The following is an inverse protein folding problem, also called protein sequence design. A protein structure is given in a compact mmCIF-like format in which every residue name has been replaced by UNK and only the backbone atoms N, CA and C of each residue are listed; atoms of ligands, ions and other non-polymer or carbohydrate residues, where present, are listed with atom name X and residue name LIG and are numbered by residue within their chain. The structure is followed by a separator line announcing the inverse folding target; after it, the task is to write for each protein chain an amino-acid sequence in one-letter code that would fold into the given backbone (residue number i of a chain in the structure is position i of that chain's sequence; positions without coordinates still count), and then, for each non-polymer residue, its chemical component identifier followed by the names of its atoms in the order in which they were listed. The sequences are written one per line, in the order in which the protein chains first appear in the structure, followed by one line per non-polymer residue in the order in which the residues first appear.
data_IF_902750370373
#
_entry.id   IF_902750370373
#
_cell.length_a   1.000
_cell.length_b   1.000
_cell.length_c   1.000
_cell.angle_alpha   90.00
_cell.angle_beta   90.00
_cell.angle_gamma   90.00
#
_symmetry.space_group_name_H-M   'P 1'
#
loop_
_entity.id
_entity.type
_entity.pdbx_description
1 polymer ?
#
# COMPACT_ATOMS: atom_id res chain seq x y z
N UNK A 1 -10.49 -12.00 -27.84
CA UNK A 1 -10.07 -13.14 -27.57
C UNK A 1 -8.64 -13.01 -27.43
N UNK A 2 -8.15 -12.52 -26.50
CA UNK A 2 -6.47 -12.00 -25.95
C UNK A 2 -6.47 -13.45 -25.40
N UNK A 3 -5.00 -13.16 -25.85
CA UNK A 3 -4.28 -14.96 -25.09
C UNK A 3 -3.06 -14.16 -24.26
N UNK A 4 -2.85 -14.59 -23.17
CA UNK A 4 -1.98 -14.40 -22.05
C UNK A 4 -1.05 -15.64 -21.55
N UNK A 5 0.30 -15.38 -21.90
CA UNK A 5 1.05 -16.34 -21.44
C UNK A 5 1.28 -16.49 -20.02
N UNK A 6 1.05 -17.36 -19.01
CA UNK A 6 1.17 -17.26 -18.27
C UNK A 6 3.18 -17.72 -17.19
N UNK A 7 3.14 -17.76 -16.48
CA UNK A 7 4.94 -17.80 -15.80
C UNK A 7 4.79 -19.11 -15.97
N UNK A 8 3.93 -20.14 -15.79
CA UNK A 8 4.31 -21.51 -16.45
C UNK A 8 4.44 -21.98 -17.88
N UNK A 9 3.82 -21.03 -18.40
CA UNK A 9 4.17 -20.93 -20.01
C UNK A 9 3.01 -21.73 -20.68
N UNK A 10 1.67 -21.92 -19.59
CA UNK A 10 0.16 -22.09 -19.96
C UNK A 10 0.13 -20.74 -20.57
N UNK A 11 -1.31 -20.99 -21.68
CA UNK A 11 -1.97 -19.82 -22.24
C UNK A 11 -3.14 -19.97 -21.85
N UNK A 12 -3.54 -18.82 -21.43
CA UNK A 12 -4.92 -18.82 -20.51
C UNK A 12 -5.79 -17.57 -21.90
N UNK A 13 -7.15 -17.69 -22.27
CA UNK A 13 -7.57 -16.73 -22.64
C UNK A 13 -8.44 -15.97 -22.02
N UNK A 14 -9.14 -15.06 -22.60
CA UNK A 14 -10.12 -14.09 -21.93
C UNK A 14 -11.40 -15.04 -20.88
N UNK A 15 -12.15 -16.28 -22.25
CA UNK A 15 -12.89 -16.63 -21.45
C UNK A 15 -12.74 -17.70 -20.28
N UNK A 16 -11.38 -18.16 -20.17
CA UNK A 16 -10.96 -19.13 -18.87
C UNK A 16 -10.91 -17.94 -18.02
N UNK A 17 -10.62 -16.61 -18.05
CA UNK A 17 -10.65 -15.54 -17.23
C UNK A 17 -11.97 -15.48 -16.38
N UNK A 18 -12.63 -15.10 -17.76
CA UNK A 18 -14.05 -14.90 -16.78
C UNK A 18 -15.23 -15.88 -16.03
N UNK A 19 -14.73 -16.61 -17.29
CA UNK A 19 -15.31 -18.43 -16.26
C UNK A 19 -14.84 -18.72 -14.72
N UNK A 20 -13.37 -18.31 -14.27
CA UNK A 20 -12.78 -18.28 -12.94
C UNK A 20 -13.00 -17.19 -12.72
N UNK A 21 -13.58 -16.20 -13.14
CA UNK A 21 -14.21 -15.01 -12.22
C UNK A 21 -15.57 -14.82 -11.33
N UNK A 22 -16.57 -16.06 -12.52
CA UNK A 22 -17.98 -15.94 -12.07
C UNK A 22 -17.79 -17.26 -11.02
N UNK A 23 -17.17 -18.07 -10.77
CA UNK A 23 -17.14 -18.98 -10.25
C UNK A 23 -16.39 -18.71 -8.46
N UNK A 24 -15.16 -18.03 -8.86
CA UNK A 24 -15.05 -16.92 -7.70
C UNK A 24 -15.64 -16.29 -6.85
N UNK A 25 -16.50 -15.40 -7.63
CA UNK A 25 -17.62 -14.74 -7.10
C UNK A 25 -19.07 -15.25 -6.46
N UNK A 26 -19.01 -16.68 -6.99
CA UNK A 26 -19.74 -17.80 -5.92
C UNK A 26 -19.01 -18.38 -4.57
N UNK A 27 -17.72 -17.84 -4.64
CA UNK A 27 -16.85 -18.29 -3.35
C UNK A 27 -16.60 -20.08 -4.06
N UNK A 28 -16.69 -20.65 -4.97
CA UNK A 28 -16.23 -21.50 -5.77
C UNK A 28 -14.78 -21.59 -5.77
N UNK A 29 -13.89 -22.12 -5.02
CA UNK A 29 -12.43 -22.13 -5.15
C UNK A 29 -11.94 -23.83 -6.16
N UNK A 30 -10.88 -23.34 -7.21
CA UNK A 30 -10.10 -24.57 -7.24
C UNK A 30 -9.59 -25.29 -6.33
N UNK A 31 -9.62 -26.57 -6.58
CA UNK A 31 -9.04 -27.69 -5.45
C UNK A 31 -7.93 -27.74 -5.27
N UNK A 32 -7.23 -27.52 -3.66
CA UNK A 32 -5.56 -27.63 -3.91
C UNK A 32 -5.20 -26.10 -3.65
N UNK A 33 -6.30 -25.28 -3.75
CA UNK A 33 -6.00 -23.47 -4.15
C UNK A 33 -5.03 -23.00 -2.53
N UNK A 34 -3.85 -22.76 -2.80
CA UNK A 34 -3.21 -22.29 -2.14
C UNK A 34 -2.95 -20.54 -2.47
N UNK A 35 -2.91 -20.05 -1.50
CA UNK A 35 -2.24 -18.75 -2.09
C UNK A 35 -0.82 -18.63 -2.13
N UNK A 36 -0.48 -18.24 -3.39
CA UNK A 36 1.10 -18.10 -3.53
C UNK A 36 2.10 -16.61 -3.23
N UNK A 37 1.15 -16.09 -2.63
CA UNK A 37 1.45 -14.66 -1.86
C UNK A 37 1.49 -14.62 -0.39
N UNK A 38 1.95 -14.48 0.28
CA UNK A 38 1.97 -14.31 2.10
C UNK A 38 1.11 -13.42 2.35
N UNK A 39 -0.07 -13.68 2.61
CA UNK A 39 -1.10 -12.85 3.26
C UNK A 39 -1.06 -12.01 4.32
N UNK A 40 -0.49 -10.28 3.90
CA UNK A 40 -0.05 -9.38 4.98
C UNK A 40 -1.00 -9.16 5.31
N UNK A 41 -1.23 -9.62 6.45
CA UNK A 41 -2.15 -9.14 7.72
C UNK A 41 -1.70 -7.32 7.89
N UNK A 42 -2.31 -6.42 8.02
CA UNK A 42 -2.36 -5.15 7.95
C UNK A 42 -2.57 -4.07 6.90
N UNK A 43 -2.71 -2.79 7.52
CA UNK A 43 -3.07 -1.63 6.61
C UNK A 43 -2.12 -1.70 5.62
N UNK A 44 -2.51 -1.78 4.36
CA UNK A 44 -1.63 -1.76 2.84
C UNK A 44 -0.65 -0.10 3.33
N UNK A 45 0.69 -0.37 2.83
CA UNK A 45 1.55 0.51 2.97
C UNK A 45 1.01 1.53 2.12
N UNK A 46 0.95 2.87 2.97
CA UNK A 46 0.54 4.36 2.19
C UNK A 46 0.86 4.62 0.50
N UNK A 47 1.78 3.75 0.09
CA UNK A 47 2.31 3.87 -0.99
C UNK A 47 3.56 2.36 -1.33
N UNK A 48 3.27 2.06 -2.14
CA UNK A 48 4.35 1.14 -2.79
C UNK A 48 5.11 1.70 -3.77
N UNK A 49 4.93 3.17 -4.19
CA UNK A 49 5.70 4.09 -5.30
C UNK A 49 6.00 5.31 -5.06
N UNK A 50 6.91 4.70 -4.16
CA UNK A 50 8.26 6.47 -3.97
C UNK A 50 7.72 7.21 -3.13
N UNK A 51 8.64 8.32 -2.90
CA UNK A 51 7.83 9.53 -1.69
C UNK A 51 7.99 10.87 -2.64
N UNK A 52 7.20 11.27 -2.27
CA UNK A 52 6.62 12.87 -3.21
C UNK A 52 6.89 14.14 -2.09
N UNK A 53 7.47 15.48 -2.76
CA UNK A 53 7.21 16.46 -1.90
C UNK A 53 6.24 17.02 -1.88
N UNK A 54 5.80 17.24 -0.20
CA UNK A 54 4.64 17.89 0.26
C UNK A 54 5.23 19.50 0.54
N UNK A 55 4.84 20.54 -0.12
CA UNK A 55 5.19 21.43 0.50
C UNK A 55 4.14 22.35 1.64
N UNK A 56 3.96 22.60 2.10
CA UNK A 56 3.00 23.52 2.99
C UNK A 56 3.69 25.04 3.90
N UNK A 57 2.84 26.21 3.79
CA UNK A 57 3.11 27.36 4.45
C UNK A 57 2.54 26.58 6.25
N UNK A 58 3.39 27.00 6.94
CA UNK A 58 3.26 27.47 8.78
C UNK A 58 3.91 28.28 9.07
N UNK A 59 3.00 28.89 10.41
CA UNK A 59 3.32 29.62 11.11
C UNK A 59 4.88 29.53 11.93
N UNK A 60 5.56 30.64 11.93
CA UNK A 60 7.05 30.55 12.40
C UNK A 60 7.20 29.63 13.32
N UNK A 61 6.35 30.04 14.59
CA UNK A 61 6.37 29.07 15.95
C UNK A 61 6.35 27.62 15.60
N UNK A 62 5.56 26.90 15.14
CA UNK A 62 5.13 26.24 14.55
C UNK A 62 5.93 25.12 13.99
N UNK A 63 6.83 25.90 13.05
CA UNK A 63 8.02 25.15 12.46
C UNK A 63 9.23 25.18 13.72
N UNK A 64 9.66 26.08 14.39
CA UNK A 64 10.28 25.77 15.69
C UNK A 64 9.93 24.84 16.64
N UNK A 65 9.01 24.58 16.78
CA UNK A 65 8.12 23.70 17.41
C UNK A 65 8.58 22.00 17.35
N UNK A 66 7.87 21.63 15.76
CA UNK A 66 8.55 20.57 15.23
C UNK A 66 9.68 19.91 14.99
N UNK A 67 10.86 21.35 14.66
CA UNK A 67 12.01 21.31 14.73
C UNK A 67 12.66 21.09 16.25
N UNK A 68 12.46 21.64 16.83
CA UNK A 68 12.83 21.52 18.44
C UNK A 68 12.54 19.85 18.81
N UNK A 69 11.18 19.21 18.63
CA UNK A 69 10.63 18.47 19.60
C UNK A 69 11.73 17.05 18.55
N UNK A 70 12.02 17.45 17.25
CA UNK A 70 12.50 16.19 16.43
C UNK A 70 13.59 16.00 17.38
N UNK A 71 14.56 17.15 17.48
CA UNK A 71 16.24 17.04 18.13
C UNK A 71 15.97 16.43 19.32
N UNK A 72 14.77 16.64 20.16
CA UNK A 72 14.74 15.98 21.30
C UNK A 72 14.85 14.37 21.03
N UNK A 73 13.81 14.15 20.03
CA UNK A 73 13.03 12.74 19.90
C UNK A 73 14.83 12.27 18.83
N UNK A 74 15.79 12.87 18.75
CA UNK A 74 17.21 12.31 17.72
C UNK A 74 16.87 11.62 16.83
N UNK A 75 15.58 12.84 15.94
CA UNK A 75 15.34 12.61 14.66
C UNK A 75 15.06 13.46 13.27
N UNK A 76 15.05 13.62 12.27
CA UNK A 76 15.45 14.93 11.36
C UNK A 76 13.34 14.87 11.48
N UNK A 77 13.72 16.78 11.32
CA UNK A 77 12.47 17.41 11.02
C UNK A 77 11.09 16.21 10.16
N UNK A 78 11.87 16.34 9.09
CA UNK A 78 11.24 15.88 7.96
C UNK A 78 10.85 14.29 8.35
N UNK A 79 11.50 13.80 9.40
CA UNK A 79 10.61 12.64 9.89
C UNK A 79 9.75 12.56 10.85
N UNK A 80 10.14 13.82 11.52
CA UNK A 80 9.02 13.69 12.62
C UNK A 80 7.59 14.34 12.20
N UNK A 81 8.08 15.31 11.57
CA UNK A 81 6.42 15.36 10.58
C UNK A 81 5.74 15.15 9.78
N UNK A 82 6.64 13.61 8.86
CA UNK A 82 6.18 12.53 8.35
C UNK A 82 4.98 12.02 9.69
N UNK A 83 5.62 11.55 10.70
CA UNK A 83 5.02 10.81 12.10
C UNK A 83 4.17 11.55 11.87
N UNK A 84 3.86 13.09 12.26
CA UNK A 84 2.41 13.41 12.95
C UNK A 84 1.63 13.02 11.78
N UNK A 85 2.00 13.38 10.74
CA UNK A 85 0.81 13.31 9.62
C UNK A 85 0.31 11.84 9.29
N UNK A 86 1.22 11.13 9.97
CA UNK A 86 0.86 9.14 9.56
C UNK A 86 -0.35 8.81 10.63
N UNK A 87 0.01 9.80 12.00
CA UNK A 87 -0.90 9.40 13.55
C UNK A 87 -2.12 10.19 12.93
N UNK A 88 -1.98 11.18 12.41
CA UNK A 88 -3.32 11.92 12.63
C UNK A 88 -3.92 11.06 11.13
N UNK A 89 -3.41 10.61 10.48
CA UNK A 89 -4.29 10.26 9.14
C UNK A 89 -4.63 8.59 9.16
N UNK A 90 -4.06 8.18 10.38
CA UNK A 90 -4.45 6.84 10.72
C UNK A 90 -5.04 6.64 12.23
N UNK A 91 -5.29 7.56 13.11
CA UNK A 91 -5.68 7.58 13.99
C UNK A 91 -7.33 7.63 13.82
N UNK A 92 -7.98 6.21 14.39
CA UNK A 92 -9.53 6.26 13.59
C UNK A 92 -10.08 7.26 15.10
#
# INVERSE_FOLDING_TARGET
MARFKAADGSVVTDEMIDGWCEALDRDEWPEGWKSRSEIVYGKPPLSVDGTVTLSIKVPVAMKQAIASEAKRRGTSTSNYARALLVEALLAE
#
